data_IF_539156384524
#
_entry.id   IF_539156384524
#
_cell.length_a   1.000
_cell.length_b   1.000
_cell.length_c   1.000
_cell.angle_alpha   90.00
_cell.angle_beta   90.00
_cell.angle_gamma   90.00
#
_symmetry.space_group_name_H-M   'P 1'
#
loop_
_entity.id
_entity.type
_entity.pdbx_description
1 polymer ?
#
# COMPACT_ATOMS: atom_id res chain seq x y z
N UNK A 1 -1.76 -33.43 54.31
CA UNK A 1 -2.97 -32.54 53.47
C UNK A 1 -2.07 -30.76 53.02
N UNK A 2 -1.69 -30.25 53.51
CA UNK A 2 -0.77 -28.91 52.82
C UNK A 2 -0.26 -29.16 51.46
N UNK A 3 0.45 -29.64 50.99
CA UNK A 3 1.35 -29.77 49.91
C UNK A 3 0.71 -30.12 48.52
N UNK A 4 -0.40 -30.81 49.09
CA UNK A 4 -0.89 -31.40 47.64
C UNK A 4 -1.88 -30.01 47.07
N UNK A 5 -2.32 -29.31 47.78
CA UNK A 5 -3.29 -27.93 47.17
C UNK A 5 -2.07 -27.05 46.70
N UNK A 6 -0.65 -27.14 47.43
CA UNK A 6 0.05 -26.17 46.67
C UNK A 6 0.75 -26.87 45.16
N UNK A 7 0.92 -27.67 45.10
CA UNK A 7 1.06 -28.55 43.61
C UNK A 7 -0.22 -28.13 42.71
N UNK A 8 -1.47 -28.68 42.79
CA UNK A 8 -2.36 -28.21 42.46
C UNK A 8 -2.67 -26.54 41.75
N UNK A 9 -2.37 -25.62 42.83
CA UNK A 9 -1.93 -23.97 42.42
C UNK A 9 -1.49 -23.90 42.11
N UNK A 10 0.14 -24.36 41.97
CA UNK A 10 0.98 -23.92 40.57
C UNK A 10 0.67 -24.53 39.61
N UNK A 11 0.29 -25.75 39.35
CA UNK A 11 -0.53 -26.22 38.10
C UNK A 11 -1.46 -25.63 37.30
N UNK A 12 -2.36 -24.96 37.97
CA UNK A 12 -3.30 -23.93 37.61
C UNK A 12 -2.74 -22.65 37.25
N UNK A 13 -2.24 -22.09 37.87
CA UNK A 13 -1.03 -20.60 37.42
C UNK A 13 -0.32 -21.10 36.19
N UNK A 14 0.48 -21.96 36.25
CA UNK A 14 1.11 -22.12 35.01
C UNK A 14 -0.07 -22.70 33.78
N UNK A 15 -0.76 -23.01 33.48
CA UNK A 15 -1.78 -23.36 32.72
C UNK A 15 -3.00 -21.99 32.44
N UNK A 16 -3.15 -21.06 33.75
CA UNK A 16 -3.10 -19.45 33.20
C UNK A 16 -2.21 -18.57 32.40
N UNK A 17 -1.11 -18.92 33.11
CA UNK A 17 -0.13 -18.15 32.29
C UNK A 17 0.30 -18.69 30.68
N UNK A 18 0.14 -19.89 30.20
CA UNK A 18 0.46 -20.36 29.16
C UNK A 18 -0.97 -19.46 27.95
N UNK A 19 -2.24 -19.87 28.87
CA UNK A 19 -3.73 -19.00 28.19
C UNK A 19 -3.39 -17.68 27.74
N UNK A 20 -3.06 -17.10 28.77
CA UNK A 20 -2.91 -15.56 28.18
C UNK A 20 -1.38 -14.98 27.69
N UNK A 21 -0.36 -16.17 27.63
CA UNK A 21 0.60 -16.13 26.58
C UNK A 21 -0.27 -15.82 24.90
N UNK A 22 -1.23 -17.06 24.89
CA UNK A 22 -1.87 -17.10 23.77
C UNK A 22 -2.44 -16.27 23.16
N UNK A 23 -3.57 -15.67 24.20
CA UNK A 23 -3.62 -13.98 23.63
C UNK A 23 -2.85 -12.52 23.45
N UNK A 24 -1.91 -13.09 23.73
CA UNK A 24 -0.79 -11.88 23.51
C UNK A 24 -0.33 -11.70 22.11
N UNK A 25 -0.03 -13.03 21.52
CA UNK A 25 0.90 -13.41 20.54
C UNK A 25 -0.59 -13.05 18.92
N UNK A 26 -1.82 -12.28 19.41
CA UNK A 26 -2.52 -11.67 18.50
C UNK A 26 -2.50 -10.45 17.94
N UNK A 27 -1.73 -10.02 18.42
CA UNK A 27 -1.10 -8.47 18.13
C UNK A 27 -0.10 -7.87 17.42
N UNK A 28 0.49 -8.81 16.24
CA UNK A 28 1.48 -8.37 15.14
C UNK A 28 1.32 -9.08 13.79
N UNK A 29 -0.16 -8.66 12.86
CA UNK A 29 -0.58 -8.60 12.41
C UNK A 29 0.12 -6.88 11.51
N UNK A 30 1.69 -7.76 10.91
CA UNK A 30 2.31 -6.29 10.17
C UNK A 30 1.47 -5.42 9.16
N UNK A 31 1.21 -4.51 9.19
CA UNK A 31 0.64 -3.56 8.08
C UNK A 31 1.15 -4.19 6.70
N UNK A 32 0.53 -4.18 5.69
CA UNK A 32 0.44 -4.67 4.18
C UNK A 32 1.60 -2.86 3.57
N UNK A 33 2.90 -3.20 3.48
CA UNK A 33 3.43 -2.53 2.92
C UNK A 33 4.72 -2.93 1.96
N UNK A 34 4.31 -2.59 0.72
CA UNK A 34 4.79 -3.94 -0.21
C UNK A 34 5.64 -2.71 -1.38
N UNK A 35 6.63 -2.49 -1.91
CA UNK A 35 7.42 -1.79 -2.88
C UNK A 35 7.81 -2.85 -3.79
N UNK A 36 7.52 -2.25 -5.25
CA UNK A 36 7.87 -3.06 -6.35
C UNK A 36 8.80 -1.84 -7.64
N UNK A 37 10.14 -1.97 -8.15
CA UNK A 37 10.40 -1.36 -8.50
C UNK A 37 9.59 -1.14 -10.31
N UNK A 38 8.95 -0.48 -10.71
CA UNK A 38 8.50 0.03 -12.50
C UNK A 38 9.05 1.08 -13.23
N UNK A 39 9.63 1.20 -14.80
CA UNK A 39 9.96 1.81 -15.46
C UNK A 39 8.65 2.41 -15.47
N UNK A 40 8.13 3.53 -15.48
CA UNK A 40 6.84 4.60 -15.55
C UNK A 40 6.93 5.03 -16.85
N UNK A 41 8.73 5.59 -17.88
CA UNK A 41 8.74 5.93 -18.73
C UNK A 41 8.49 5.17 -19.80
N UNK A 42 7.91 3.93 -20.37
CA UNK A 42 7.81 3.00 -20.90
C UNK A 42 6.03 2.59 -20.82
N UNK A 43 5.48 2.07 -22.12
CA UNK A 43 4.80 1.43 -22.30
C UNK A 43 5.00 -0.34 -21.75
N UNK A 44 3.93 -1.24 -21.69
CA UNK A 44 3.94 -2.42 -21.24
C UNK A 44 4.65 -2.77 -19.86
N UNK A 45 5.44 -2.09 -19.09
CA UNK A 45 6.07 -1.95 -18.51
C UNK A 45 4.89 -2.55 -17.17
N UNK A 46 5.13 -3.86 -16.74
CA UNK A 46 4.26 -5.05 -15.64
C UNK A 46 4.78 -5.16 -14.60
N UNK A 47 4.34 -5.18 -13.40
CA UNK A 47 4.60 -5.49 -12.02
C UNK A 47 3.80 -6.57 -11.56
N UNK A 48 4.17 -8.10 -11.11
CA UNK A 48 2.92 -8.86 -10.25
C UNK A 48 2.89 -8.76 -8.67
N UNK A 49 2.11 -8.38 -7.95
CA UNK A 49 2.74 -8.28 -6.71
C UNK A 49 1.35 -9.50 -6.23
N UNK A 50 1.79 -10.74 -5.78
CA UNK A 50 1.01 -11.86 -4.90
C UNK A 50 0.75 -11.24 -3.06
N UNK A 51 -0.13 -11.47 -2.64
CA UNK A 51 0.05 -10.71 -1.41
C UNK A 51 -1.59 -11.86 -0.69
N UNK A 52 -1.59 -11.51 1.17
CA UNK A 52 -2.81 -12.16 1.30
C UNK A 52 -3.20 -11.18 2.57
N UNK A 53 -4.46 -11.21 2.51
CA UNK A 53 -5.06 -10.04 3.59
C UNK A 53 -5.99 -10.92 4.39
N UNK A 54 -5.99 -11.16 5.78
CA UNK A 54 -6.58 -11.66 7.08
C UNK A 54 -7.67 -10.93 7.53
N UNK A 55 -7.87 -9.42 7.13
CA UNK A 55 -8.65 -8.77 7.76
C UNK A 55 -8.92 -7.73 7.04
N UNK A 56 -10.80 -7.31 6.84
CA UNK A 56 -10.70 -6.44 6.15
C UNK A 56 -10.27 -5.23 6.23
N UNK A 57 -9.88 -4.42 5.13
CA UNK A 57 -9.17 -2.93 5.12
C UNK A 57 -9.26 -2.01 3.75
N UNK A 58 -9.01 -1.00 4.00
CA UNK A 58 -8.57 -0.18 2.92
C UNK A 58 -7.57 -0.23 2.41
N UNK A 59 -6.89 -0.70 1.04
CA UNK A 59 -5.95 -0.85 0.77
C UNK A 59 -5.60 0.63 -0.81
N UNK A 60 -4.31 1.56 -0.49
CA UNK A 60 -3.49 2.23 -1.58
C UNK A 60 -2.94 1.32 -2.52
N UNK A 61 -2.96 1.41 -3.78
CA UNK A 61 -2.36 1.13 -4.81
C UNK A 61 -1.72 2.77 -5.03
N UNK A 62 -0.50 3.01 -5.69
CA UNK A 62 -0.39 3.94 -5.67
C UNK A 62 1.31 3.99 -6.77
N UNK A 63 2.19 4.97 -7.09
CA UNK A 63 3.46 5.24 -7.70
C UNK A 63 3.73 6.04 -7.03
N UNK A 64 5.14 5.55 -7.04
CA UNK A 64 5.86 6.53 -6.14
C UNK A 64 6.92 6.84 -6.57
N UNK A 65 7.91 8.22 -6.89
CA UNK A 65 9.06 8.67 -7.06
C UNK A 65 9.34 8.89 -6.24
N UNK A 66 11.29 8.68 -7.28
CA UNK A 66 12.45 9.09 -6.40
C UNK A 66 12.31 10.70 -7.09
N UNK A 67 11.68 11.98 -5.79
CA UNK A 67 12.14 13.05 -6.36
C UNK A 67 13.18 13.83 -6.15
N UNK A 68 14.56 13.16 -5.49
CA UNK A 68 15.97 13.57 -6.04
C UNK A 68 15.88 14.72 -4.50
N UNK A 69 17.12 15.79 -4.30
CA UNK A 69 17.24 16.61 -3.58
C UNK A 69 16.31 18.22 -4.13
N UNK A 70 15.87 18.50 -2.51
CA UNK A 70 15.25 19.91 -2.90
C UNK A 70 15.22 20.80 -4.26
N UNK A 71 16.23 21.23 -5.04
CA UNK A 71 16.47 21.20 -6.18
C UNK A 71 15.78 21.30 -7.29
N UNK A 72 16.31 19.47 -7.40
CA UNK A 72 15.78 18.53 -8.44
C UNK A 72 14.01 18.56 -8.73
N UNK A 73 13.92 18.59 -7.34
CA UNK A 73 12.27 18.24 -6.65
C UNK A 73 11.42 19.84 -7.09
N UNK A 74 12.09 20.59 -6.86
CA UNK A 74 11.36 21.84 -7.15
C UNK A 74 11.53 22.13 -9.23
N UNK A 75 12.51 21.79 -9.64
CA UNK A 75 12.44 21.63 -10.95
C UNK A 75 11.39 20.45 -11.90
N UNK A 76 11.08 19.57 -10.57
CA UNK A 76 10.42 18.59 -11.79
C UNK A 76 8.86 18.70 -10.82
N UNK A 77 8.52 19.56 -10.21
CA UNK A 77 7.19 19.55 -9.73
C UNK A 77 6.04 19.92 -10.77
N UNK A 78 6.31 20.27 -11.70
CA UNK A 78 5.44 20.28 -13.17
C UNK A 78 5.46 19.42 -13.28
N UNK A 79 6.40 17.77 -13.62
CA UNK A 79 5.91 16.40 -13.60
C UNK A 79 5.19 15.61 -12.61
N UNK A 80 4.96 16.23 -11.19
CA UNK A 80 4.36 15.64 -10.15
C UNK A 80 3.29 15.66 -9.96
N UNK A 81 2.94 17.52 -9.86
CA UNK A 81 2.05 18.20 -9.90
C UNK A 81 1.89 18.64 -9.00
N UNK A 82 0.82 20.14 -8.77
CA UNK A 82 1.06 20.92 -7.50
C UNK A 82 -0.45 21.42 -7.47
N UNK A 83 -1.34 22.27 -6.38
CA UNK A 83 -2.25 22.38 -6.03
C UNK A 83 -3.29 22.66 -6.80
N UNK A 84 -3.15 23.07 -8.38
CA UNK A 84 -4.01 23.52 -9.61
C UNK A 84 -3.50 22.78 -10.85
N UNK A 85 -2.67 21.72 -10.85
CA UNK A 85 -1.87 20.77 -11.62
C UNK A 85 -1.58 19.55 -11.21
N UNK A 86 -2.74 18.48 -12.02
CA UNK A 86 -2.09 17.06 -11.45
C UNK A 86 -0.97 16.35 -12.15
N UNK A 87 -0.39 17.42 -12.64
CA UNK A 87 1.19 17.16 -13.49
C UNK A 87 1.07 16.14 -14.56
N UNK A 88 1.96 15.19 -14.75
CA UNK A 88 1.87 14.58 -16.22
C UNK A 88 0.93 13.33 -15.52
N UNK A 89 0.19 13.09 -16.61
CA UNK A 89 -1.11 11.83 -16.09
C UNK A 89 -0.07 10.27 -16.71
N UNK A 90 0.21 9.28 -15.71
CA UNK A 90 0.38 8.13 -15.98
C UNK A 90 -0.87 7.00 -16.47
N UNK A 91 -1.32 6.18 -17.48
CA UNK A 91 -1.97 5.70 -17.50
C UNK A 91 -1.90 4.37 -17.17
N UNK A 92 -2.37 3.37 -16.57
CA UNK A 92 -1.96 2.13 -15.65
C UNK A 92 -3.31 1.19 -15.78
N UNK A 93 -3.12 0.52 -16.12
CA UNK A 93 -4.38 -0.54 -15.88
C UNK A 93 -4.28 -1.66 -14.77
N UNK A 94 -4.84 -1.55 -13.64
CA UNK A 94 -4.95 -2.48 -12.43
C UNK A 94 -5.84 -3.64 -12.30
N UNK A 95 -5.24 -4.78 -12.86
CA UNK A 95 -5.96 -5.99 -12.72
C UNK A 95 -5.75 -6.92 -11.67
N UNK A 96 -6.52 -6.84 -10.56
CA UNK A 96 -6.91 -7.40 -9.41
C UNK A 96 -7.47 -9.02 -9.17
N UNK A 97 -6.93 -10.28 -9.21
CA UNK A 97 -7.64 -11.17 -8.68
C UNK A 97 -7.23 -11.54 -7.58
N UNK A 98 -8.88 -12.04 -6.94
CA UNK A 98 -8.78 -12.55 -5.63
C UNK A 98 -9.31 -14.09 -5.64
N UNK A 99 -8.44 -14.92 -4.94
CA UNK A 99 -8.86 -16.48 -4.50
C UNK A 99 -8.98 -17.34 -6.35
N UNK A 100 -8.64 -16.60 -7.48
CA UNK A 100 -8.48 -16.96 -8.30
C UNK A 100 -9.90 -15.98 -9.18
N UNK A 101 -10.87 -15.53 -8.85
CA UNK A 101 -11.42 -14.75 -9.68
C UNK A 101 -11.13 -13.32 -9.63
N UNK A 102 -11.72 -12.72 -10.62
CA UNK A 102 -11.23 -11.06 -11.15
C UNK A 102 -12.35 -10.00 -10.22
N UNK A 103 -11.50 -9.86 -9.27
CA UNK A 103 -11.88 -8.58 -8.20
C UNK A 103 -12.32 -7.46 -8.68
N UNK A 104 -11.08 -7.20 -9.55
CA UNK A 104 -11.14 -5.40 -9.97
C UNK A 104 -10.25 -5.41 -11.45
N UNK A 105 -10.91 -4.72 -12.30
CA UNK A 105 -10.06 -5.01 -13.66
C UNK A 105 -10.40 -3.56 -14.68
N UNK A 106 -9.55 -2.34 -14.47
CA UNK A 106 -9.84 -0.89 -14.96
C UNK A 106 -8.21 -0.48 -15.61
N UNK A 107 -8.32 -0.02 -16.51
CA UNK A 107 -7.73 1.74 -16.79
C UNK A 107 -7.86 2.47 -15.86
N UNK A 108 -6.76 3.22 -15.91
CA UNK A 108 -6.92 4.90 -14.06
C UNK A 108 -5.60 5.24 -14.77
N UNK A 109 -6.08 6.42 -14.93
CA UNK A 109 -4.93 7.93 -15.07
C UNK A 109 -4.51 8.31 -13.37
N UNK A 110 -3.15 7.49 -13.22
CA UNK A 110 -2.50 8.19 -11.97
C UNK A 110 -2.20 9.62 -12.24
N UNK A 111 -2.63 10.57 -12.03
CA UNK A 111 -2.06 12.27 -11.30
C UNK A 111 -1.24 12.54 -9.83
N UNK A 112 -0.83 13.36 -9.95
CA UNK A 112 -0.95 14.24 -8.58
C UNK A 112 -2.16 14.51 -7.70
N UNK A 113 -2.36 14.01 -6.63
CA UNK A 113 -3.61 14.34 -5.81
C UNK A 113 -2.80 15.91 -4.31
N UNK A 114 -4.00 16.20 -4.84
CA UNK A 114 -3.43 17.86 -4.61
C UNK A 114 -5.36 17.57 -3.04
N UNK A 115 -4.99 17.67 -1.92
CA UNK A 115 -6.11 17.59 -0.89
C UNK A 115 -6.38 19.20 0.17
N UNK A 116 -7.29 19.57 0.35
CA UNK A 116 -7.73 21.04 1.44
C UNK A 116 -7.19 19.92 2.88
N UNK A 117 -6.37 20.45 3.91
CA UNK A 117 -5.96 20.07 5.17
C UNK A 117 -6.03 21.34 5.93
N UNK A 118 -7.02 21.71 6.89
CA UNK A 118 -6.75 22.83 7.91
C UNK A 118 -6.69 24.57 6.98
N UNK A 119 -7.44 24.02 5.76
CA UNK A 119 -6.81 25.45 5.00
C UNK A 119 -5.53 25.84 4.18
N UNK A 120 -4.64 24.86 4.48
CA UNK A 120 -3.74 24.82 3.63
C UNK A 120 -4.16 23.34 2.74
N UNK A 121 -3.51 23.82 1.13
CA UNK A 121 -3.31 22.51 0.39
C UNK A 121 -2.34 21.83 -0.05
N UNK A 122 -2.44 20.72 0.39
CA UNK A 122 -1.03 19.43 0.82
C UNK A 122 -0.67 18.69 -0.42
N UNK A 123 -0.17 18.78 -1.17
CA UNK A 123 -0.11 17.95 -2.38
C UNK A 123 1.06 16.67 -1.89
N UNK A 124 1.31 15.91 -2.73
CA UNK A 124 1.44 14.49 -2.21
C UNK A 124 2.19 13.72 -3.58
N UNK A 125 3.60 13.83 -3.67
CA UNK A 125 4.12 13.28 -4.33
C UNK A 125 3.83 11.38 -4.82
N UNK A 126 2.63 11.14 -3.69
CA UNK A 126 2.17 9.61 -3.98
C UNK A 126 1.17 10.06 -4.96
N UNK A 127 1.11 9.38 -6.38
CA UNK A 127 0.67 8.88 -7.37
C UNK A 127 -0.75 7.65 -7.14
N UNK A 128 -1.85 8.17 -6.31
CA UNK A 128 -2.86 7.11 -6.33
C UNK A 128 -3.31 6.66 -7.77
N UNK A 129 -3.27 5.25 -7.57
CA UNK A 129 -3.59 4.43 -8.58
C UNK A 129 -5.09 4.37 -8.42
N UNK A 130 -5.65 3.93 -7.29
CA UNK A 130 -6.78 3.37 -6.50
C UNK A 130 -6.48 2.58 -5.04
N UNK A 131 -7.72 3.24 -4.60
CA UNK A 131 -7.78 2.93 -2.78
C UNK A 131 -9.16 1.82 -3.00
N UNK A 132 -9.27 0.56 -2.41
CA UNK A 132 -9.61 0.07 -2.80
C UNK A 132 -9.96 -1.13 -1.35
N UNK A 133 -11.25 -1.31 -0.96
CA UNK A 133 -11.67 -1.76 0.51
C UNK A 133 -11.62 -3.35 0.08
N UNK A 134 -10.61 -4.27 0.37
CA UNK A 134 -10.52 -5.80 0.19
C UNK A 134 -10.63 -6.46 1.30
N UNK A 135 -11.82 -7.35 1.23
CA UNK A 135 -12.54 -8.55 2.08
C UNK A 135 -11.24 -9.41 2.21
N UNK A 136 -11.01 -10.75 3.38
CA UNK A 136 -9.83 -11.27 3.71
C UNK A 136 -9.87 -11.96 2.46
N UNK A 137 -8.53 -12.83 1.83
CA UNK A 137 -8.29 -13.86 1.13
C UNK A 137 -6.94 -13.78 0.53
N UNK A 138 -6.54 -14.19 -0.93
CA UNK A 138 -5.46 -14.39 -1.43
C UNK A 138 -5.46 -13.72 -2.77
N UNK A 139 -4.87 -12.62 -2.95
CA UNK A 139 -4.51 -11.91 -3.64
C UNK A 139 -3.42 -11.94 -5.01
N UNK A 140 -3.93 -11.13 -6.21
CA UNK A 140 -2.98 -10.96 -6.95
C UNK A 140 -3.13 -10.04 -7.71
N UNK A 141 -2.46 -8.77 -7.77
CA UNK A 141 -2.10 -7.88 -8.56
C UNK A 141 -0.93 -7.24 -10.11
N UNK A 142 -2.00 -7.52 -10.66
CA UNK A 142 -0.82 -6.95 -11.83
C UNK A 142 -1.14 -5.37 -12.26
N UNK A 143 -0.21 -4.78 -12.39
CA UNK A 143 -0.38 -3.06 -12.96
C UNK A 143 0.81 -3.28 -14.05
N UNK A 144 -0.06 -2.78 -14.99
CA UNK A 144 0.63 -2.08 -16.29
C UNK A 144 0.56 -0.56 -17.22
N UNK A 145 1.71 -0.13 -17.22
CA UNK A 145 1.53 1.59 -17.98
C UNK A 145 1.67 0.77 -19.45
N UNK A 146 0.34 1.76 -19.67
CA UNK A 146 -0.01 1.63 -20.64
C UNK A 146 -0.05 2.41 -22.38
N UNK A 147 0.72 3.43 -21.41
CA UNK A 147 1.63 4.18 -22.46
C UNK A 147 2.80 5.08 -21.99
N UNK A 148 3.94 5.51 -23.48
CA UNK A 148 4.98 6.49 -23.08
C UNK A 148 5.09 7.01 -22.24
N UNK A 149 5.69 7.33 -21.48
CA UNK A 149 5.79 8.78 -20.44
C UNK A 149 6.83 9.30 -20.32
N UNK A 150 7.76 9.75 -21.39
CA UNK A 150 8.99 9.99 -21.51
C UNK A 150 9.96 11.37 -20.79
N UNK A 151 8.29 11.97 -20.01
CA UNK A 151 8.84 13.27 -18.62
C UNK A 151 9.44 12.28 -17.76
N UNK A 152 9.23 11.02 -17.13
CA UNK A 152 10.07 10.51 -16.19
C UNK A 152 10.82 9.20 -16.06
N UNK A 153 11.80 9.81 -17.73
CA UNK A 153 12.56 9.02 -18.38
C UNK A 153 14.24 9.40 -17.18
N UNK A 154 14.60 8.33 -15.95
CA UNK A 154 15.42 8.55 -15.67
C UNK A 154 15.26 8.53 -14.04
N UNK A 155 13.87 8.70 -13.87
CA UNK A 155 13.11 8.55 -12.36
C UNK A 155 12.91 7.90 -12.32
N UNK A 156 13.84 7.15 -10.91
CA UNK A 156 13.39 5.63 -9.87
C UNK A 156 11.93 6.01 -10.33
N UNK A 157 11.42 4.80 -10.18
CA UNK A 157 9.88 4.39 -9.80
C UNK A 157 9.21 3.37 -9.01
N UNK A 158 8.63 3.65 -8.60
CA UNK A 158 8.09 2.36 -7.80
C UNK A 158 6.53 1.74 -7.35
N UNK A 159 5.85 0.85 -7.43
CA UNK A 159 4.44 0.84 -7.14
C UNK A 159 4.56 0.13 -6.14
N UNK A 160 3.77 1.19 -5.11
CA UNK A 160 3.53 1.01 -4.14
C UNK A 160 2.09 -0.13 -3.58
N UNK A 161 2.00 -0.91 -2.55
CA UNK A 161 0.64 -1.27 -1.84
C UNK A 161 0.64 -1.37 -0.57
N UNK A 162 0.38 -0.26 -0.09
CA UNK A 162 0.05 -0.13 1.54
C UNK A 162 -1.58 -0.40 1.89
N UNK A 163 -1.30 -0.50 3.55
CA UNK A 163 -2.44 -0.42 4.02
C UNK A 163 -3.35 1.44 4.49
N UNK A 164 -4.23 1.03 3.80
CA UNK A 164 -4.59 3.05 3.59
C UNK A 164 -5.84 3.08 5.21
N UNK A 165 -5.02 4.24 5.76
CA UNK A 165 -6.08 4.75 7.08
C UNK A 165 -6.49 6.28 6.80
N UNK A 166 -7.35 6.46 6.48
CA UNK A 166 -7.83 7.97 6.72
C UNK A 166 -7.39 9.04 7.77
N UNK A 167 -7.54 8.24 8.91
CA UNK A 167 -7.24 8.84 10.11
C UNK A 167 -6.05 8.40 10.63
N UNK A 168 -4.61 8.27 10.09
CA UNK A 168 -3.85 8.22 10.63
C UNK A 168 -2.64 9.07 9.93
#
# INVERSE_FOLDING_TARGET
MKVLRIHERLKNWRNIIVFMSCTLLMACSKSIDIYKPIDVSKSGQSVKIDFEISKVGDYQFALLFDKGDDDEMKRRLELFGYIDKDGVITPVSLHLVRNGEVFFDEKISAGGRSFDFEGRSITTAVREIKTLSLPPGRYSAVITTLEDVPAFNGIESFLELAYFNPKI
#
